data_IF_178528155116
#
_entry.id   IF_178528155116
#
_cell.length_a   1.000
_cell.length_b   1.000
_cell.length_c   1.000
_cell.angle_alpha   90.00
_cell.angle_beta   90.00
_cell.angle_gamma   90.00
#
_symmetry.space_group_name_H-M   'P 1'
#
loop_
_entity.id
_entity.type
_entity.pdbx_description
1 polymer ?
#
# COMPACT_ATOMS: atom_id res chain seq x y z
N UNK A 1 15.67 -18.19 -19.07
CA UNK A 1 14.58 -18.59 -19.77
C UNK A 1 14.35 -17.03 -20.47
N UNK A 2 13.74 -16.83 -21.42
CA UNK A 2 13.34 -15.47 -22.15
C UNK A 2 11.44 -16.00 -21.80
N UNK A 3 11.32 -14.93 -20.66
CA UNK A 3 9.88 -14.90 -20.76
C UNK A 3 8.62 -14.88 -21.82
N UNK A 4 7.93 -15.95 -21.89
CA UNK A 4 7.04 -15.54 -23.00
C UNK A 4 5.78 -14.97 -22.89
N UNK A 5 6.07 -13.42 -23.47
CA UNK A 5 4.82 -12.27 -23.56
C UNK A 5 4.03 -12.65 -24.63
N UNK A 6 2.27 -12.55 -24.62
CA UNK A 6 1.37 -12.83 -25.50
C UNK A 6 1.10 -11.28 -25.88
N UNK A 7 0.81 -10.63 -27.00
CA UNK A 7 0.40 -9.73 -27.43
C UNK A 7 -1.11 -9.32 -26.72
N UNK A 8 -0.75 -8.29 -26.11
CA UNK A 8 -2.54 -8.35 -25.26
C UNK A 8 -3.56 -7.81 -26.67
N UNK A 9 -5.08 -8.08 -26.39
CA UNK A 9 -5.85 -7.71 -27.63
C UNK A 9 -6.40 -6.57 -27.60
N UNK A 10 -6.49 -5.77 -28.65
CA UNK A 10 -7.06 -3.92 -28.60
C UNK A 10 -7.83 -3.60 -27.32
N UNK A 11 -9.31 -4.56 -27.13
CA UNK A 11 -10.04 -4.10 -25.92
C UNK A 11 -9.38 -4.18 -25.10
N UNK A 12 -8.32 -5.17 -24.69
CA UNK A 12 -7.51 -5.24 -23.50
C UNK A 12 -7.30 -3.69 -22.87
N UNK A 13 -7.78 -3.61 -21.47
CA UNK A 13 -7.56 -2.64 -20.33
C UNK A 13 -6.29 -2.40 -20.18
N UNK A 14 -5.11 -2.00 -19.92
CA UNK A 14 -3.84 -1.62 -19.60
C UNK A 14 -3.64 -1.02 -18.22
N UNK A 15 -4.19 -1.97 -17.63
CA UNK A 15 -4.27 -1.89 -15.90
C UNK A 15 -2.92 -1.74 -15.19
N UNK A 16 -2.59 -0.60 -14.46
CA UNK A 16 -0.97 -1.11 -14.27
C UNK A 16 -1.35 -1.47 -12.61
N UNK A 17 -0.21 -2.78 -12.74
CA UNK A 17 -0.39 -3.73 -11.44
C UNK A 17 0.34 -2.95 -10.37
N UNK A 18 0.26 -2.21 -9.58
CA UNK A 18 0.62 -1.75 -8.78
C UNK A 18 0.27 -2.09 -7.21
N UNK A 19 1.24 -2.11 -6.68
CA UNK A 19 0.77 -2.46 -5.27
C UNK A 19 -0.16 -1.91 -4.34
N UNK A 20 -0.36 -0.47 -4.68
CA UNK A 20 -1.07 0.70 -4.01
C UNK A 20 -2.39 0.27 -4.46
N UNK A 21 -2.68 -0.14 -5.65
CA UNK A 21 -4.04 -1.00 -6.40
C UNK A 21 -4.63 -1.83 -5.50
N UNK A 22 -4.03 -2.63 -4.35
CA UNK A 22 -4.45 -3.84 -3.49
C UNK A 22 -4.89 -2.73 -2.52
N UNK A 23 -4.82 -1.56 -2.18
CA UNK A 23 -5.16 -0.74 -1.02
C UNK A 23 -6.83 -0.25 -1.95
N UNK A 24 -6.93 -0.26 -2.65
CA UNK A 24 -8.31 -0.02 -3.58
C UNK A 24 -9.25 -0.64 -2.85
N UNK A 25 -8.83 -2.21 -3.30
CA UNK A 25 -9.97 -3.28 -3.21
C UNK A 25 -10.35 -3.12 -1.71
N UNK A 26 -9.66 -3.45 -0.62
CA UNK A 26 -9.16 -2.77 0.71
C UNK A 26 -10.31 -2.26 0.90
N UNK A 27 -10.54 -0.99 1.05
CA UNK A 27 -11.01 -0.20 1.47
C UNK A 27 -12.81 0.08 0.69
N UNK A 28 -12.87 -0.65 -0.57
CA UNK A 28 -14.05 -0.72 -1.24
C UNK A 28 -14.89 -2.28 -0.39
N UNK A 29 -14.27 -2.92 -0.21
CA UNK A 29 -15.07 -4.07 0.05
C UNK A 29 -14.94 -4.86 1.61
N UNK A 30 -13.97 -4.65 1.86
CA UNK A 30 -13.82 -4.62 3.56
C UNK A 30 -12.93 -3.62 4.12
N UNK A 31 -13.51 -2.14 4.05
CA UNK A 31 -13.65 -0.77 5.41
C UNK A 31 -13.75 -1.12 6.46
N UNK A 32 -14.72 -2.41 6.86
CA UNK A 32 -14.84 -2.09 8.04
C UNK A 32 -14.32 -3.19 9.03
N UNK A 33 -13.26 -4.12 8.54
CA UNK A 33 -12.55 -5.46 8.54
C UNK A 33 -11.14 -4.81 9.49
N UNK A 34 -11.19 -5.54 10.41
CA UNK A 34 -10.19 -5.13 11.36
C UNK A 34 -8.49 -5.79 10.84
N UNK A 35 -7.43 -5.12 11.20
CA UNK A 35 -5.80 -5.27 11.14
C UNK A 35 -5.78 -5.12 12.63
N UNK A 36 -5.82 -6.43 13.19
CA UNK A 36 -5.03 -6.28 14.66
C UNK A 36 -3.63 -6.14 14.93
N UNK A 37 -3.08 -5.20 15.85
CA UNK A 37 -1.51 -5.65 16.02
C UNK A 37 -1.01 -6.56 17.13
N UNK A 38 -0.57 -7.19 16.99
CA UNK A 38 -0.62 -8.67 18.04
C UNK A 38 0.13 -7.99 19.50
N UNK A 39 1.21 -7.12 19.35
CA UNK A 39 1.77 -6.58 20.32
C UNK A 39 1.08 -5.16 21.31
N UNK A 40 0.30 -4.62 21.14
CA UNK A 40 -0.22 -3.74 21.90
C UNK A 40 -2.01 -3.73 21.51
N UNK A 41 -2.71 -4.62 21.27
CA UNK A 41 -3.82 -5.13 21.15
C UNK A 41 -4.95 -4.04 20.27
N UNK A 42 -4.04 -2.85 19.71
CA UNK A 42 -4.72 -1.85 19.10
C UNK A 42 -5.23 -2.53 17.53
N UNK A 43 -6.64 -1.82 17.18
CA UNK A 43 -7.12 -2.30 16.30
C UNK A 43 -7.27 -1.18 15.39
N UNK A 44 -7.25 -1.80 13.73
CA UNK A 44 -7.84 -0.36 12.85
C UNK A 44 -8.69 -0.84 11.80
N UNK A 45 -9.52 -0.32 11.63
CA UNK A 45 -10.39 -0.21 10.38
C UNK A 45 -9.56 -0.65 8.57
N UNK A 46 -9.62 -0.97 7.99
CA UNK A 46 -8.50 -1.10 6.85
C UNK A 46 -9.04 0.91 5.70
N UNK A 47 -10.36 1.44 6.66
CA UNK A 47 -10.76 2.63 6.23
C UNK A 47 -10.12 3.78 7.17
N UNK A 48 -9.88 3.23 8.24
CA UNK A 48 -8.67 4.10 8.81
C UNK A 48 -6.94 3.75 8.61
N UNK A 49 -6.86 2.11 8.10
CA UNK A 49 -5.63 2.34 7.74
C UNK A 49 -5.39 2.70 6.15
N UNK A 50 -6.18 3.15 5.33
CA UNK A 50 -6.35 4.07 4.28
C UNK A 50 -5.44 5.24 4.56
N UNK A 51 -6.76 6.10 5.16
CA UNK A 51 -6.46 7.31 6.05
C UNK A 51 -4.72 7.59 6.08
N UNK A 52 -4.66 6.35 7.07
CA UNK A 52 -3.16 6.26 7.56
C UNK A 52 -1.72 6.47 6.88
N UNK A 53 -2.29 5.61 5.85
CA UNK A 53 -1.13 5.67 4.86
C UNK A 53 -1.57 7.12 4.19
N UNK A 54 -2.27 8.04 3.29
CA UNK A 54 -2.28 8.83 2.73
C UNK A 54 -1.57 9.52 3.69
N UNK A 55 -1.84 9.97 5.17
CA UNK A 55 -0.87 10.83 5.84
C UNK A 55 0.45 10.73 6.16
N UNK A 56 0.95 9.59 6.39
CA UNK A 56 2.23 9.21 5.57
C UNK A 56 3.00 9.38 4.82
N UNK A 57 2.19 9.14 3.51
CA UNK A 57 2.20 9.14 2.15
C UNK A 57 2.95 10.95 1.92
N UNK A 58 1.82 11.95 2.91
CA UNK A 58 1.66 13.05 2.31
C UNK A 58 2.81 13.68 3.40
N UNK A 59 3.89 13.15 4.24
CA UNK A 59 4.98 13.77 5.31
C UNK A 59 5.78 13.02 4.70
N UNK A 60 5.79 12.04 3.92
CA UNK A 60 7.28 11.20 3.30
C UNK A 60 7.50 12.74 2.14
N UNK A 61 6.20 13.08 1.44
CA UNK A 61 7.11 13.98 0.32
C UNK A 61 7.10 15.56 0.88
N UNK A 62 6.27 15.66 2.00
CA UNK A 62 7.31 17.26 2.64
C UNK A 62 8.71 16.57 3.19
N UNK A 63 8.77 15.86 3.36
CA UNK A 63 10.23 15.52 4.22
C UNK A 63 11.02 15.47 2.80
N UNK A 64 10.56 15.70 1.18
CA UNK A 64 11.39 15.33 -0.14
C UNK A 64 11.78 14.28 -0.52
N UNK A 65 10.81 12.48 -0.18
CA UNK A 65 11.02 11.85 -0.49
C UNK A 65 10.78 11.62 -2.42
N UNK A 66 10.96 11.08 -2.66
CA UNK A 66 10.90 11.32 -4.45
C UNK A 66 10.73 9.60 -4.97
N UNK A 67 10.48 9.48 -6.09
CA UNK A 67 10.23 8.40 -7.06
C UNK A 67 11.10 8.00 -7.08
N UNK A 68 11.84 6.83 -6.97
CA UNK A 68 13.65 5.91 -6.93
C UNK A 68 14.39 6.23 -5.35
N UNK A 69 13.64 6.67 -4.72
CA UNK A 69 14.01 6.75 -3.48
C UNK A 69 14.08 5.70 -2.61
N UNK A 70 14.94 5.22 -1.82
CA UNK A 70 15.09 3.92 -0.93
C UNK A 70 14.48 4.84 0.31
N UNK A 71 13.35 4.24 0.95
CA UNK A 71 13.27 4.79 2.37
C UNK A 71 13.16 3.37 3.23
N UNK A 72 14.41 3.50 4.25
CA UNK A 72 14.37 2.22 4.84
C UNK A 72 13.28 2.32 6.52
N UNK A 73 13.12 1.10 6.40
CA UNK A 73 12.17 0.70 7.84
C UNK A 73 12.82 -0.31 8.49
N UNK A 74 12.81 -0.01 9.53
CA UNK A 74 13.62 -1.18 10.96
C UNK A 74 12.36 -0.97 12.10
N UNK A 75 11.51 -1.75 11.54
CA UNK A 75 10.54 -1.83 12.84
C UNK A 75 9.61 -3.25 12.62
N UNK A 76 9.02 -3.92 13.21
CA UNK A 76 8.17 -5.35 14.09
C UNK A 76 6.66 -5.28 13.23
N UNK A 77 6.32 -6.60 12.89
CA UNK A 77 4.86 -6.50 11.74
C UNK A 77 3.93 -6.31 12.57
N UNK A 78 3.83 -4.93 12.43
CA UNK A 78 2.75 -4.04 13.39
C UNK A 78 2.00 -3.18 12.30
N UNK A 79 0.61 -2.68 12.54
CA UNK A 79 0.22 -2.16 12.12
C UNK A 79 0.71 -0.24 10.63
N UNK A 80 2.05 0.17 11.29
CA UNK A 80 2.89 1.20 11.13
C UNK A 80 3.72 0.54 10.02
N UNK A 81 4.23 -0.70 10.40
CA UNK A 81 4.96 -0.76 9.23
C UNK A 81 4.20 -1.36 7.95
N UNK A 82 3.42 -1.89 8.00
CA UNK A 82 2.46 -1.77 6.79
C UNK A 82 1.53 -0.83 6.40
N UNK A 83 1.36 -0.07 6.76
CA UNK A 83 1.00 1.76 6.22
C UNK A 83 2.43 1.87 5.22
N UNK A 84 3.65 1.33 5.71
CA UNK A 84 5.09 1.70 5.04
C UNK A 84 4.77 1.36 3.46
N UNK A 85 4.50 0.03 3.68
CA UNK A 85 4.25 -1.12 2.32
C UNK A 85 3.60 0.09 0.57
N UNK A 86 2.47 0.76 1.28
CA UNK A 86 1.78 1.55 0.47
C UNK A 86 2.10 2.91 0.44
N UNK A 87 2.48 3.29 1.87
CA UNK A 87 3.14 5.17 2.12
C UNK A 87 4.17 5.80 1.09
N UNK A 88 5.02 4.73 0.61
CA UNK A 88 6.71 5.04 -0.01
C UNK A 88 6.12 5.21 -1.34
N UNK A 89 6.93 6.77 -1.98
CA UNK A 89 6.37 6.86 -3.14
C UNK A 89 6.79 6.30 -4.07
#
# INVERSE_FOLDING_TARGET
MPVKTIKPTADAHQYPLLIKQLLLSSQRYAGSNEIVGGNNGKRYSYAEFYERVQRLANVLTEAGVKQGDTVAVLDWDNPRYLECFFAVP
#
